data_IF_911385734963
#
_entry.id   IF_911385734963
#
_cell.length_a   1.000
_cell.length_b   1.000
_cell.length_c   1.000
_cell.angle_alpha   90.00
_cell.angle_beta   90.00
_cell.angle_gamma   90.00
#
_symmetry.space_group_name_H-M   'P 1'
#
loop_
_entity.id
_entity.type
_entity.pdbx_description
1 polymer ?
#
# COMPACT_ATOMS: atom_id res chain seq x y z
N UNK A 1 14.41 13.63 -20.28
CA UNK A 1 13.96 14.33 -18.84
C UNK A 1 13.16 13.63 -18.03
N UNK A 2 14.32 13.05 -17.26
CA UNK A 2 13.89 11.95 -16.11
C UNK A 2 13.07 12.43 -14.77
N UNK A 3 11.89 11.71 -15.12
CA UNK A 3 11.29 11.94 -14.06
C UNK A 3 11.49 11.26 -12.89
N UNK A 4 11.66 11.83 -12.04
CA UNK A 4 12.06 11.87 -10.43
C UNK A 4 11.07 11.17 -9.59
N UNK A 5 11.35 9.72 -9.01
CA UNK A 5 9.94 9.24 -8.73
C UNK A 5 9.77 9.71 -7.14
N UNK A 6 9.98 10.54 -7.08
CA UNK A 6 9.29 11.50 -6.24
C UNK A 6 7.55 12.22 -6.75
N UNK A 7 8.20 12.84 -7.70
CA UNK A 7 7.02 13.47 -8.95
C UNK A 7 5.96 12.23 -9.10
N UNK A 8 6.12 11.02 -9.36
CA UNK A 8 5.47 9.71 -9.57
C UNK A 8 4.25 9.58 -8.45
N UNK A 9 4.81 9.57 -7.14
CA UNK A 9 4.19 9.55 -6.06
C UNK A 9 3.40 10.29 -5.57
N UNK A 10 4.08 11.73 -5.61
CA UNK A 10 3.29 12.73 -5.74
C UNK A 10 2.02 12.89 -6.28
N UNK A 11 1.69 12.63 -7.60
CA UNK A 11 1.14 12.70 -8.62
C UNK A 11 -0.23 11.78 -7.90
N UNK A 12 -0.14 10.74 -6.58
CA UNK A 12 -1.37 10.42 -6.54
C UNK A 12 -1.41 10.70 -5.08
N UNK A 13 -0.26 11.76 -4.54
CA UNK A 13 -0.42 12.01 -3.26
C UNK A 13 -0.41 13.71 -2.83
N UNK A 14 -1.46 14.35 -3.68
CA UNK A 14 -1.45 15.70 -3.26
C UNK A 14 -2.38 15.90 -1.73
N UNK A 15 -1.79 17.23 -1.52
CA UNK A 15 -2.05 17.92 -0.44
C UNK A 15 -3.67 18.10 0.04
N UNK A 16 -4.04 17.80 -0.89
CA UNK A 16 -5.93 18.15 -0.51
C UNK A 16 -6.64 16.60 -0.42
N UNK A 17 -6.62 16.53 0.55
CA UNK A 17 -7.76 14.71 1.06
C UNK A 17 -9.13 15.26 0.35
N UNK A 18 -8.89 14.56 -0.69
CA UNK A 18 -10.72 14.65 -1.43
C UNK A 18 -10.79 14.25 -3.35
N UNK A 19 -9.81 14.33 -3.72
CA UNK A 19 -9.95 14.63 -5.45
C UNK A 19 -8.82 13.44 -6.05
N UNK A 20 -8.85 12.28 -6.12
CA UNK A 20 -9.05 11.26 -7.02
C UNK A 20 -10.52 10.73 -7.18
N UNK A 21 -10.66 11.25 -8.28
CA UNK A 21 -12.38 10.81 -8.94
C UNK A 21 -12.22 10.02 -9.84
N UNK A 22 -10.81 9.30 -10.61
CA UNK A 22 -10.95 8.55 -11.43
C UNK A 22 -9.52 7.60 -11.07
N UNK A 23 -9.54 6.01 -10.86
CA UNK A 23 -8.57 5.42 -10.64
C UNK A 23 -7.39 5.75 -12.15
N UNK A 24 -6.38 6.71 -12.10
CA UNK A 24 -5.11 7.10 -13.57
C UNK A 24 -4.34 5.79 -13.25
N UNK A 25 -4.44 4.70 -14.38
CA UNK A 25 -3.48 4.36 -14.88
C UNK A 25 -1.79 5.25 -15.20
N UNK A 26 -1.05 5.38 -14.09
CA UNK A 26 0.09 6.24 -14.54
C UNK A 26 1.00 5.43 -14.94
N UNK A 27 1.58 5.75 -15.97
CA UNK A 27 2.52 4.69 -16.66
C UNK A 27 3.98 5.37 -16.84
N UNK A 28 4.94 4.68 -16.13
CA UNK A 28 5.92 5.54 -15.93
C UNK A 28 7.13 4.56 -16.28
N UNK A 29 8.87 5.24 -16.80
CA UNK A 29 9.48 4.45 -16.72
C UNK A 29 10.56 4.61 -15.94
N UNK A 30 11.35 3.68 -15.15
CA UNK A 30 12.34 3.61 -13.76
C UNK A 30 13.42 3.10 -13.93
N UNK A 31 14.34 3.38 -14.18
CA UNK A 31 15.68 2.48 -14.18
C UNK A 31 15.81 1.38 -15.93
N UNK A 32 14.80 2.08 -16.97
CA UNK A 32 14.93 1.41 -18.10
C UNK A 32 13.54 0.11 -18.04
N UNK A 33 12.74 0.02 -17.22
CA UNK A 33 11.89 -0.83 -16.62
C UNK A 33 10.41 -0.27 -16.43
N UNK A 34 9.37 -0.53 -17.52
CA UNK A 34 7.73 0.24 -17.35
C UNK A 34 7.24 -0.03 -16.27
N UNK A 35 6.68 0.71 -15.83
CA UNK A 35 5.42 0.42 -14.94
C UNK A 35 4.28 1.09 -14.85
N UNK A 36 3.21 0.09 -14.74
CA UNK A 36 1.92 0.83 -15.45
C UNK A 36 1.48 0.79 -13.62
N UNK A 37 1.37 1.66 -12.71
CA UNK A 37 0.31 1.79 -11.60
C UNK A 37 -1.30 2.01 -11.78
N UNK A 38 -1.58 1.16 -10.87
CA UNK A 38 -3.35 1.29 -10.88
C UNK A 38 -3.43 1.87 -9.49
N UNK A 39 -3.77 3.51 -9.65
CA UNK A 39 -4.10 3.94 -8.29
C UNK A 39 -5.19 3.56 -7.86
N UNK A 40 -5.41 2.97 -6.71
CA UNK A 40 -6.78 2.61 -5.88
C UNK A 40 -6.79 3.95 -4.87
N UNK A 41 -7.07 5.03 -5.17
CA UNK A 41 -7.50 5.93 -4.86
C UNK A 41 -9.18 5.53 -4.20
N UNK A 42 -9.51 5.04 -4.30
CA UNK A 42 -11.30 4.29 -3.41
C UNK A 42 -11.04 3.32 -2.79
N UNK A 43 -9.73 2.54 -1.65
CA UNK A 43 -10.05 1.97 -0.47
C UNK A 43 -10.22 2.65 0.93
N UNK A 44 -11.03 3.92 0.46
CA UNK A 44 -10.90 5.08 1.32
C UNK A 44 -11.65 4.00 2.77
N UNK A 45 -10.55 4.65 4.24
CA UNK A 45 -11.67 4.48 5.31
C UNK A 45 -12.58 4.57 5.10
N UNK A 46 -14.10 3.60 5.70
CA UNK A 46 -15.42 3.33 5.71
C UNK A 46 -15.66 4.22 7.25
N UNK A 47 -14.92 4.19 7.89
CA UNK A 47 -14.73 4.87 8.81
C UNK A 47 -14.97 6.54 9.09
N UNK A 48 -14.66 6.87 7.89
CA UNK A 48 -15.02 8.85 7.77
C UNK A 48 -16.23 8.57 6.59
N UNK A 49 -16.50 8.17 5.79
CA UNK A 49 -17.81 7.89 5.03
C UNK A 49 -18.83 7.88 5.42
N UNK A 50 -19.07 7.45 6.41
CA UNK A 50 -20.39 7.36 7.44
C UNK A 50 -21.16 8.42 7.83
N UNK A 51 -20.50 9.60 8.13
CA UNK A 51 -21.14 10.78 8.46
C UNK A 51 -21.61 11.75 7.76
N UNK A 52 -21.60 11.75 6.65
CA UNK A 52 -22.54 12.54 5.82
C UNK A 52 -23.53 11.24 3.96
N UNK A 53 -24.20 11.38 4.18
CA UNK A 53 -25.01 10.85 2.96
C UNK A 53 -24.92 9.73 2.31
N UNK A 54 -25.94 9.29 1.94
CA UNK A 54 -26.71 8.13 1.55
C UNK A 54 -25.83 7.66 -0.19
N UNK A 55 -25.30 9.08 -0.43
CA UNK A 55 -24.21 9.28 -1.75
C UNK A 55 -22.67 8.64 -1.04
N UNK A 56 -22.44 8.33 0.15
CA UNK A 56 -21.10 7.78 0.25
C UNK A 56 -21.16 6.32 0.42
N UNK A 57 -22.23 5.24 0.47
CA UNK A 57 -22.37 3.90 0.20
C UNK A 57 -22.12 3.70 -1.07
N UNK A 58 -22.56 4.38 -2.44
CA UNK A 58 -22.35 3.95 -4.20
C UNK A 58 -20.97 4.62 -4.21
N UNK A 59 -20.08 5.72 -3.58
CA UNK A 59 -18.75 5.84 -3.93
C UNK A 59 -18.05 5.03 -3.45
N UNK A 60 -18.43 4.38 -1.70
CA UNK A 60 -17.34 3.30 -1.51
C UNK A 60 -17.48 2.09 -2.49
N UNK A 61 -18.58 1.64 -3.15
CA UNK A 61 -18.76 0.68 -3.63
C UNK A 61 -18.46 0.99 -4.86
N UNK A 62 -18.24 1.74 -5.97
CA UNK A 62 -17.79 1.80 -7.06
C UNK A 62 -16.26 2.17 -6.92
N UNK A 63 -15.42 2.42 -5.65
CA UNK A 63 -14.07 2.47 -5.35
C UNK A 63 -13.65 1.28 -4.71
N UNK A 64 -14.25 0.48 -4.07
CA UNK A 64 -14.25 -1.01 -3.97
C UNK A 64 -14.11 -1.60 -5.08
N UNK A 65 -14.94 -1.76 -6.06
CA UNK A 65 -15.16 -2.47 -7.57
C UNK A 65 -13.87 -2.48 -8.56
N UNK A 66 -13.51 -0.62 -8.43
CA UNK A 66 -12.92 -0.30 -9.02
C UNK A 66 -11.36 -0.53 -8.61
N UNK A 67 -11.04 -1.20 -7.41
CA UNK A 67 -9.55 -1.32 -6.15
C UNK A 67 -9.76 -2.89 -6.87
N UNK A 68 -11.02 -3.75 -6.82
CA UNK A 68 -11.01 -5.39 -7.17
C UNK A 68 -10.62 -5.26 -8.26
N UNK A 69 -11.00 -4.80 -9.74
CA UNK A 69 -10.85 -5.29 -10.87
C UNK A 69 -9.20 -4.80 -11.32
N UNK A 70 -8.62 -3.82 -10.59
CA UNK A 70 -7.10 -3.33 -10.14
C UNK A 70 -6.54 -4.28 -9.78
N UNK A 71 -6.31 -4.70 -8.90
CA UNK A 71 -6.24 -6.15 -8.34
C UNK A 71 -6.09 -7.27 -9.03
N UNK A 72 -7.10 -7.33 -10.07
CA UNK A 72 -7.00 -8.47 -10.79
C UNK A 72 -5.89 -8.75 -11.81
N UNK A 73 -5.93 -7.29 -12.01
CA UNK A 73 -4.48 -7.21 -13.11
C UNK A 73 -3.37 -6.99 -12.85
N UNK A 74 -3.19 -6.74 -11.15
CA UNK A 74 -2.12 -6.48 -10.74
C UNK A 74 -0.94 -7.71 -10.46
N UNK A 75 0.14 -7.87 -11.09
CA UNK A 75 1.06 -8.99 -11.15
C UNK A 75 1.80 -8.57 -9.65
N UNK A 76 2.06 -7.52 -9.08
CA UNK A 76 2.62 -7.08 -7.48
C UNK A 76 1.51 -5.92 -6.73
N UNK A 77 1.45 -6.27 -5.39
CA UNK A 77 0.56 -5.07 -4.46
C UNK A 77 1.15 -4.34 -4.00
N UNK A 78 1.18 -3.12 -3.76
CA UNK A 78 1.96 -2.65 -2.60
C UNK A 78 0.62 -2.51 -1.40
N UNK A 79 0.54 -3.28 -0.41
CA UNK A 79 0.04 -2.76 0.51
C UNK A 79 0.32 -1.69 1.83
N UNK A 80 -0.48 -0.23 1.77
CA UNK A 80 0.26 0.96 2.37
C UNK A 80 -0.29 0.57 3.93
N UNK A 81 0.86 0.66 4.98
CA UNK A 81 -0.12 0.39 6.34
C UNK A 81 0.73 2.03 7.16
N UNK A 82 -0.87 2.63 7.78
CA UNK A 82 0.01 3.66 8.73
C UNK A 82 0.08 3.31 10.23
N UNK A 83 1.82 3.55 10.61
CA UNK A 83 2.34 3.03 11.24
C UNK A 83 1.86 3.76 12.91
N UNK A 84 1.41 5.28 12.34
CA UNK A 84 0.72 6.21 13.41
C UNK A 84 -0.42 5.50 13.97
N UNK A 85 -1.32 4.76 12.76
CA UNK A 85 -2.25 4.37 13.54
C UNK A 85 -2.68 3.50 14.20
N UNK A 86 -1.30 2.68 14.04
CA UNK A 86 -1.04 1.62 15.17
C UNK A 86 -0.74 1.45 16.28
N UNK A 87 -0.17 2.81 16.85
CA UNK A 87 -0.12 3.30 17.88
C UNK A 87 -0.98 3.59 18.79
N UNK A 88 -1.96 4.49 18.15
CA UNK A 88 -3.06 4.39 18.63
C UNK A 88 -4.18 3.38 18.85
N UNK A 89 -4.47 2.09 17.84
CA UNK A 89 -5.10 1.01 17.74
C UNK A 89 -4.67 -0.08 18.69
N UNK A 90 -3.35 0.33 19.13
CA UNK A 90 -2.18 -1.23 19.28
C UNK A 90 -2.59 -2.20 18.30
N UNK A 91 -2.67 -1.91 17.22
CA UNK A 91 -2.89 -3.08 16.32
C UNK A 91 -2.15 -2.52 15.05
N UNK A 92 -0.96 -3.40 14.47
CA UNK A 92 -0.18 -3.18 13.35
C UNK A 92 -0.83 -3.93 12.03
N UNK A 93 -1.76 -4.51 12.07
CA UNK A 93 -3.04 -4.82 10.82
C UNK A 93 -4.19 -4.70 11.31
N UNK A 94 -4.65 -4.02 11.13
CA UNK A 94 -6.40 -4.10 10.73
C UNK A 94 -7.39 -5.25 10.14
N UNK A 95 -8.17 -5.80 10.79
CA UNK A 95 -9.17 -7.19 10.02
C UNK A 95 -8.74 -6.78 8.59
N UNK A 96 -8.97 -5.35 7.80
CA UNK A 96 -9.63 -5.55 6.39
C UNK A 96 -8.09 -5.44 5.66
N UNK A 97 -7.07 -4.96 6.31
CA UNK A 97 -5.67 -5.01 5.78
C UNK A 97 -5.30 -6.56 5.42
N UNK A 98 -5.86 -7.39 6.65
CA UNK A 98 -5.63 -8.66 6.99
C UNK A 98 -6.28 -9.78 5.74
N UNK A 99 -7.21 -9.51 5.70
CA UNK A 99 -8.65 -9.82 4.57
C UNK A 99 -8.29 -9.50 3.14
N UNK A 100 -7.52 -8.57 2.84
CA UNK A 100 -6.88 -7.76 1.54
C UNK A 100 -5.41 -8.99 1.26
N UNK A 101 -4.46 -8.71 1.98
CA UNK A 101 -3.54 -9.34 2.33
C UNK A 101 -3.82 -11.03 1.72
N UNK A 102 -4.73 -11.53 3.04
CA UNK A 102 -5.25 -13.04 2.04
C UNK A 102 -5.86 -13.21 0.87
N UNK A 103 -6.20 -12.24 0.48
CA UNK A 103 -6.70 -12.40 -0.85
C UNK A 103 -6.16 -12.25 -2.03
N UNK A 104 -5.14 -11.02 -1.77
CA UNK A 104 -3.53 -10.81 -2.56
C UNK A 104 -3.07 -12.15 -2.96
N UNK A 105 -2.45 -13.37 -1.83
CA UNK A 105 -1.66 -14.38 -1.50
C UNK A 105 -2.73 -15.30 -2.00
N UNK A 106 -4.30 -15.25 -1.84
CA UNK A 106 -5.14 -16.95 -2.77
C UNK A 106 -4.82 -16.45 -4.65
N UNK A 107 -4.67 -15.12 -4.81
CA UNK A 107 -4.52 -14.89 -5.99
C UNK A 107 -3.45 -14.96 -6.52
N UNK A 108 -1.97 -15.07 -5.50
CA UNK A 108 -0.97 -15.53 -6.34
C UNK A 108 0.38 -14.70 -6.53
N UNK A 109 -0.24 -13.45 -6.29
CA UNK A 109 0.53 -12.01 -6.75
C UNK A 109 1.12 -11.83 -5.57
N UNK A 110 2.26 -11.12 -6.32
CA UNK A 110 3.42 -10.72 -5.34
C UNK A 110 3.16 -9.46 -4.56
N UNK A 111 3.72 -9.41 -3.21
CA UNK A 111 3.43 -8.62 -1.92
C UNK A 111 4.25 -7.77 -1.87
N UNK A 112 3.93 -6.05 -1.54
CA UNK A 112 5.21 -5.49 -0.75
C UNK A 112 4.19 -4.73 0.31
N UNK A 113 4.55 -4.37 1.24
CA UNK A 113 3.76 -4.09 2.51
C UNK A 113 4.73 -2.96 2.90
N UNK A 114 4.12 -1.54 2.64
CA UNK A 114 4.90 -0.37 2.82
C UNK A 114 4.38 0.47 3.89
N UNK A 115 5.34 -0.01 4.94
CA UNK A 115 4.58 1.20 6.42
C UNK A 115 5.19 2.32 6.68
N UNK A 116 4.22 3.19 6.36
CA UNK A 116 3.89 5.02 6.18
C UNK A 116 4.27 5.24 7.67
N UNK A 117 3.95 6.80 7.89
CA UNK A 117 4.22 7.43 8.35
C UNK A 117 5.30 7.07 9.69
N UNK A 118 6.37 6.41 9.12
CA UNK A 118 7.38 5.96 10.13
C UNK A 118 8.32 6.82 11.19
N UNK A 119 7.64 8.37 10.75
CA UNK A 119 8.71 9.09 11.01
C UNK A 119 7.42 9.70 12.67
N UNK A 120 6.56 9.13 12.54
CA UNK A 120 5.25 9.33 13.50
C UNK A 120 5.46 8.61 14.75
N UNK A 121 6.61 7.64 14.74
CA UNK A 121 6.88 6.69 15.99
C UNK A 121 8.10 7.22 16.74
N UNK A 122 8.07 8.03 18.16
CA UNK A 122 9.23 8.47 18.80
C UNK A 122 10.47 8.32 18.63
N UNK A 123 10.93 6.99 18.75
CA UNK A 123 12.17 6.81 18.12
C UNK A 123 12.73 5.44 17.61
N UNK A 124 13.62 5.01 17.48
CA UNK A 124 14.47 4.00 16.97
C UNK A 124 13.89 2.53 17.59
N UNK A 125 13.95 2.71 18.84
CA UNK A 125 13.02 1.38 19.56
C UNK A 125 11.76 1.19 18.65
N UNK A 126 10.74 1.93 19.13
CA UNK A 126 9.11 1.48 18.73
C UNK A 126 9.43 1.57 17.34
N UNK A 127 10.47 2.09 16.41
CA UNK A 127 10.43 1.42 15.00
C UNK A 127 10.38 0.08 14.91
N UNK A 128 11.51 -0.15 15.76
CA UNK A 128 12.02 -1.42 15.63
C UNK A 128 11.31 -2.97 16.09
N UNK A 129 10.19 -2.07 17.01
CA UNK A 129 9.10 -2.94 17.99
C UNK A 129 8.02 -2.88 16.96
N UNK A 130 7.84 -2.02 16.35
CA UNK A 130 6.56 -2.16 15.21
C UNK A 130 6.88 -2.91 14.02
N UNK A 131 7.58 -2.98 13.62
CA UNK A 131 8.13 -3.48 12.07
C UNK A 131 8.48 -5.11 12.75
N UNK A 132 9.00 -5.83 14.06
CA UNK A 132 9.13 -6.88 14.36
C UNK A 132 7.75 -7.37 14.60
N UNK A 133 6.59 -6.46 15.26
CA UNK A 133 5.41 -7.55 15.61
C UNK A 133 4.52 -6.94 14.07
N UNK A 134 4.56 -6.15 13.29
CA UNK A 134 4.63 -6.50 11.51
C UNK A 134 4.98 -7.71 11.43
N UNK A 135 5.98 -7.43 11.04
CA UNK A 135 6.26 -8.88 10.62
C UNK A 135 6.16 -10.44 11.15
N UNK A 136 6.16 -10.53 12.26
CA UNK A 136 5.55 -11.58 13.17
C UNK A 136 3.55 -11.68 12.42
N UNK A 137 2.86 -10.46 12.84
CA UNK A 137 1.47 -10.68 11.93
C UNK A 137 1.30 -11.29 10.71
N UNK A 138 2.84 -10.70 10.20
CA UNK A 138 2.38 -11.17 8.29
C UNK A 138 2.78 -12.54 8.20
N UNK A 139 3.68 -13.23 9.30
CA UNK A 139 3.43 -14.64 9.08
C UNK A 139 2.69 -15.72 9.65
N UNK A 140 1.45 -15.23 10.59
CA UNK A 140 0.50 -16.26 11.10
C UNK A 140 0.11 -15.77 9.80
N UNK A 141 -0.68 -14.63 9.37
CA UNK A 141 -1.73 -14.24 8.56
C UNK A 141 -1.24 -15.11 7.37
N UNK A 142 -0.03 -14.96 6.61
CA UNK A 142 0.32 -16.07 5.41
C UNK A 142 1.27 -17.52 6.09
N UNK A 143 0.54 -18.42 5.83
CA UNK A 143 1.20 -19.40 6.43
C UNK A 143 1.78 -20.39 5.14
N UNK A 144 1.43 -19.72 3.75
CA UNK A 144 2.29 -20.42 2.72
C UNK A 144 3.03 -19.71 1.40
N UNK A 145 2.84 -18.49 1.59
CA UNK A 145 3.33 -17.93 0.75
C UNK A 145 4.36 -17.00 0.61
N UNK A 146 5.46 -17.33 1.64
CA UNK A 146 6.82 -16.40 1.74
C UNK A 146 6.35 -14.66 3.01
N UNK A 147 7.17 -14.78 3.77
CA UNK A 147 7.15 -13.33 5.08
C UNK A 147 7.01 -12.29 3.12
N UNK A 148 5.98 -11.18 3.22
CA UNK A 148 5.98 -10.16 2.32
C UNK A 148 7.05 -9.20 2.92
N UNK A 149 8.09 -8.56 2.15
CA UNK A 149 8.83 -7.98 1.72
C UNK A 149 8.20 -6.57 3.07
N UNK A 150 8.65 -5.93 4.09
CA UNK A 150 8.28 -4.59 4.54
C UNK A 150 9.22 -3.43 4.42
N UNK A 151 8.58 -2.14 3.52
CA UNK A 151 9.16 -1.31 3.53
C UNK A 151 9.20 -0.05 4.36
N UNK A 152 10.23 0.47 5.58
CA UNK A 152 9.66 1.54 6.24
C UNK A 152 9.40 2.96 5.47
N UNK A 153 8.59 3.52 5.36
CA UNK A 153 8.42 5.01 4.59
C UNK A 153 7.83 6.06 5.25
N UNK A 154 8.63 6.75 4.95
CA UNK A 154 7.57 8.39 5.55
C UNK A 154 7.17 8.91 4.02
N UNK A 155 6.27 9.04 3.90
CA UNK A 155 5.61 10.00 1.93
C UNK A 155 6.18 11.29 2.15
N UNK A 156 5.31 11.64 3.33
CA UNK A 156 5.22 12.86 3.57
C UNK A 156 6.75 13.64 3.94
N UNK A 157 7.62 13.04 4.55
CA UNK A 157 8.96 13.25 4.85
C UNK A 157 10.05 13.07 3.23
N UNK A 158 8.92 12.63 2.69
CA UNK A 158 9.91 11.59 1.29
C UNK A 158 11.00 10.76 1.87
N UNK A 159 11.26 10.17 3.14
CA UNK A 159 12.36 9.06 3.80
C UNK A 159 11.97 7.75 3.07
N UNK A 160 12.67 6.71 2.50
CA UNK A 160 12.74 5.69 2.39
C UNK A 160 11.78 4.96 1.36
N UNK A 161 11.20 5.77 0.61
CA UNK A 161 10.26 5.88 -0.66
C UNK A 161 11.37 5.30 -1.99
N UNK A 162 12.21 5.63 -2.20
CA UNK A 162 13.75 5.42 -2.99
C UNK A 162 13.58 3.87 -3.04
N UNK A 163 13.25 3.47 -1.68
CA UNK A 163 13.51 2.07 -1.43
C UNK A 163 12.21 0.93 -2.61
N UNK A 164 11.06 1.69 -1.82
CA UNK A 164 9.66 0.64 -2.84
C UNK A 164 10.00 -0.14 -4.03
N UNK A 165 10.27 1.09 -5.03
CA UNK A 165 10.05 0.23 -5.98
C UNK A 165 11.54 -0.90 -6.41
N UNK A 166 12.68 -0.45 -6.22
CA UNK A 166 13.33 -1.49 -6.13
C UNK A 166 13.08 -2.62 -5.43
N UNK A 167 12.15 -2.92 -4.12
CA UNK A 167 11.67 -4.06 -3.75
C UNK A 167 10.47 -4.62 -4.43
N UNK A 168 9.77 -3.27 -4.90
CA UNK A 168 8.88 -3.67 -5.97
C UNK A 168 9.28 -4.93 -7.11
N UNK A 169 10.32 -4.32 -7.79
CA UNK A 169 11.02 -5.16 -8.69
C UNK A 169 11.61 -6.55 -8.41
N UNK A 170 11.87 -6.58 -7.45
CA UNK A 170 12.52 -7.47 -6.71
C UNK A 170 11.38 -8.45 -6.38
N UNK A 171 10.06 -8.34 -5.63
CA UNK A 171 8.85 -9.29 -5.66
C UNK A 171 8.68 -9.31 -6.86
N UNK A 172 8.70 -8.59 -8.12
CA UNK A 172 8.18 -9.15 -9.32
C UNK A 172 9.11 -10.06 -10.26
N UNK A 173 10.29 -10.01 -9.70
CA UNK A 173 11.03 -10.76 -10.50
C UNK A 173 11.04 -12.80 -10.33
N UNK A 174 10.72 -12.41 -8.79
CA UNK A 174 10.88 -13.29 -7.69
C UNK A 174 8.95 -14.46 -8.11
N UNK A 175 8.04 -13.55 -8.82
CA UNK A 175 6.59 -14.06 -9.12
C UNK A 175 6.63 -14.23 -10.17
N UNK A 176 7.59 -13.37 -11.23
CA UNK A 176 7.36 -14.60 -12.66
C UNK A 176 8.41 -14.97 -12.78
N UNK A 177 9.15 -16.02 -11.85
CA UNK A 177 9.94 -17.31 -12.17
C UNK A 177 9.26 -18.35 -11.42
N UNK A 178 8.18 -18.24 -10.46
CA UNK A 178 6.95 -19.51 -10.24
C UNK A 178 6.29 -19.75 -11.39
#
# INVERSE_FOLDING_TARGET
MQQTMADAFTLGFGPEPGLTRDAVLTEFTWRGQDFHVVDTAGYVNQSRVHKFDDVGGAVADAARTKSLRALDRAQVVVLVVDASAAMKTQQVLTGREVALLQRIVAEGKGVVLAANKMDALPGPEERSAFLSTLREKLRETITNAGCPAVVPISAELNKGVDRLLPQVLQVHNTWSTR
#
